data_IF_438239627105
#
_entry.id   IF_438239627105
#
_cell.length_a   1.000
_cell.length_b   1.000
_cell.length_c   1.000
_cell.angle_alpha   90.00
_cell.angle_beta   90.00
_cell.angle_gamma   90.00
#
_symmetry.space_group_name_H-M   'P 1'
#
loop_
_entity.id
_entity.type
_entity.pdbx_description
1 polymer ?
#
# COMPACT_ATOMS: atom_id res chain seq x y z
N UNK A 1 11.85 -27.64 -33.07
CA UNK A 1 10.65 -26.44 -33.30
C UNK A 1 10.69 -26.02 -31.57
N UNK A 2 11.03 -24.58 -31.93
CA UNK A 2 11.47 -24.63 -30.42
C UNK A 2 10.21 -24.12 -29.44
N UNK A 3 10.34 -24.75 -28.60
CA UNK A 3 9.80 -23.75 -27.58
C UNK A 3 10.34 -22.95 -26.84
N UNK A 4 9.41 -21.85 -27.95
CA UNK A 4 9.09 -20.41 -26.89
C UNK A 4 8.47 -21.14 -25.75
N UNK A 5 9.42 -20.73 -24.62
CA UNK A 5 9.14 -20.27 -23.27
C UNK A 5 8.19 -19.20 -23.53
N UNK A 6 6.48 -19.17 -23.05
CA UNK A 6 6.22 -18.36 -22.77
C UNK A 6 6.95 -17.65 -21.83
N UNK A 7 7.63 -16.51 -22.51
CA UNK A 7 8.72 -15.28 -21.57
C UNK A 7 7.39 -14.70 -20.35
N UNK A 8 7.37 -14.94 -19.10
CA UNK A 8 6.28 -14.54 -18.50
C UNK A 8 6.75 -12.87 -18.33
N UNK A 9 5.76 -12.08 -18.54
CA UNK A 9 5.74 -10.61 -18.51
C UNK A 9 6.51 -10.64 -17.28
N UNK A 10 7.72 -9.56 -17.19
CA UNK A 10 8.04 -9.35 -16.06
C UNK A 10 7.48 -8.13 -15.60
N UNK A 11 6.79 -7.79 -16.41
CA UNK A 11 5.73 -6.55 -15.59
C UNK A 11 4.58 -7.07 -14.51
N UNK A 12 4.24 -7.95 -14.97
CA UNK A 12 3.91 -9.14 -13.55
C UNK A 12 4.05 -9.11 -12.41
N UNK A 13 5.44 -9.39 -12.27
CA UNK A 13 6.55 -9.99 -11.29
C UNK A 13 6.91 -8.03 -10.40
N UNK A 14 7.33 -7.26 -11.17
CA UNK A 14 7.57 -5.85 -10.75
C UNK A 14 6.09 -5.56 -10.21
N UNK A 15 5.06 -5.38 -10.80
CA UNK A 15 3.61 -5.37 -10.41
C UNK A 15 3.64 -6.06 -9.08
N UNK A 16 3.45 -7.85 -8.77
CA UNK A 16 3.67 -7.53 -7.85
C UNK A 16 4.67 -7.36 -6.65
N UNK A 17 5.62 -6.87 -6.90
CA UNK A 17 6.62 -6.30 -6.13
C UNK A 17 6.35 -4.83 -5.71
N UNK A 18 5.43 -4.12 -6.45
CA UNK A 18 4.93 -3.08 -5.90
C UNK A 18 3.83 -2.95 -5.18
N UNK A 19 3.20 -3.73 -5.20
CA UNK A 19 1.82 -3.90 -4.17
C UNK A 19 2.22 -4.36 -2.86
N UNK A 20 3.18 -5.58 -2.66
CA UNK A 20 3.92 -5.84 -1.61
C UNK A 20 4.38 -4.51 -0.65
N UNK A 21 5.39 -3.49 -1.30
CA UNK A 21 6.25 -2.66 -0.86
C UNK A 21 4.93 -1.64 -0.15
N UNK A 22 3.94 -1.46 -1.39
CA UNK A 22 2.57 -0.95 -0.35
C UNK A 22 1.96 -1.17 0.39
N UNK A 23 2.36 -2.58 0.42
CA UNK A 23 0.70 -2.99 1.47
C UNK A 23 2.02 -2.66 3.27
N UNK A 24 3.26 -2.90 2.72
CA UNK A 24 4.61 -1.97 3.83
C UNK A 24 4.42 -0.93 4.38
N UNK A 25 4.33 0.16 3.82
CA UNK A 25 4.00 1.34 3.51
C UNK A 25 2.41 1.55 4.45
N UNK A 26 1.62 0.88 3.68
CA UNK A 26 -0.12 1.18 4.79
C UNK A 26 0.47 0.05 5.80
N UNK A 27 1.12 -0.71 6.53
CA UNK A 27 1.48 -0.74 7.95
C UNK A 27 2.01 0.04 8.19
N UNK A 28 3.35 0.61 8.22
CA UNK A 28 3.70 1.97 8.55
C UNK A 28 2.97 3.06 8.90
N UNK A 29 2.39 3.40 7.99
CA UNK A 29 1.63 4.67 8.08
C UNK A 29 0.39 4.69 9.31
N UNK A 30 0.15 3.25 9.68
CA UNK A 30 -1.07 2.88 10.38
C UNK A 30 -0.01 2.67 11.58
N UNK A 31 0.91 2.23 11.77
CA UNK A 31 2.31 2.33 13.20
C UNK A 31 1.94 3.42 13.15
N UNK A 32 2.28 4.66 12.53
CA UNK A 32 2.81 6.24 12.61
C UNK A 32 1.42 6.21 13.39
N UNK A 33 0.18 6.12 12.76
CA UNK A 33 -0.95 7.44 13.40
C UNK A 33 -1.36 6.32 14.85
N UNK A 34 -1.31 5.42 15.07
CA UNK A 34 -0.93 4.68 16.68
C UNK A 34 -0.13 5.49 17.07
N UNK A 35 0.74 5.37 16.76
CA UNK A 35 2.11 5.96 17.97
C UNK A 35 2.02 7.66 18.08
N UNK A 36 1.20 8.53 17.26
CA UNK A 36 0.97 9.51 16.71
C UNK A 36 -0.25 10.05 18.10
N UNK A 37 -1.06 9.19 18.42
CA UNK A 37 -2.15 8.61 19.33
C UNK A 37 -1.99 9.04 20.17
N UNK A 38 -0.74 7.67 20.41
CA UNK A 38 -0.43 7.74 21.73
C UNK A 38 0.88 8.61 22.71
N UNK A 39 1.00 9.58 21.66
CA UNK A 39 1.43 10.61 22.55
C UNK A 39 2.74 10.83 23.82
N UNK A 40 3.40 9.43 23.21
CA UNK A 40 4.40 9.69 24.17
C UNK A 40 6.08 10.02 23.81
N UNK A 41 6.82 10.87 24.80
CA UNK A 41 8.04 11.47 24.41
C UNK A 41 9.26 10.55 23.89
N UNK A 42 9.09 8.90 24.49
CA UNK A 42 9.79 8.23 23.67
C UNK A 42 9.57 7.94 22.30
N UNK A 43 8.22 7.97 22.14
CA UNK A 43 7.81 7.76 20.70
C UNK A 43 8.01 8.90 19.67
N UNK A 44 8.59 9.98 20.07
CA UNK A 44 9.37 10.59 19.05
C UNK A 44 10.29 10.46 18.28
N UNK A 45 11.32 9.87 18.76
CA UNK A 45 12.58 9.09 17.82
C UNK A 45 11.99 8.10 17.03
N UNK A 46 11.26 7.25 17.40
CA UNK A 46 11.28 6.00 17.16
C UNK A 46 10.10 6.29 16.13
N UNK A 47 9.53 7.54 16.43
CA UNK A 47 8.70 8.19 15.01
C UNK A 47 9.05 8.77 14.10
N UNK A 48 10.41 9.35 14.08
CA UNK A 48 11.17 10.02 13.26
C UNK A 48 12.27 8.69 12.75
N UNK A 49 12.50 7.52 13.39
CA UNK A 49 12.82 6.60 13.12
C UNK A 49 11.96 5.70 11.47
N UNK A 50 10.23 5.42 12.10
CA UNK A 50 9.44 5.40 11.09
C UNK A 50 8.95 5.94 10.41
N UNK A 51 9.50 7.62 9.98
CA UNK A 51 9.23 8.32 8.96
C UNK A 51 9.99 8.27 8.15
N UNK A 52 11.44 8.27 8.40
CA UNK A 52 12.56 7.79 8.04
C UNK A 52 12.22 6.40 6.93
N UNK A 53 12.08 5.47 7.29
CA UNK A 53 12.04 4.05 6.68
C UNK A 53 10.41 3.95 5.76
N UNK A 54 9.41 4.87 6.06
CA UNK A 54 8.61 5.15 5.08
C UNK A 54 9.15 6.38 4.35
N UNK A 55 9.53 7.20 4.35
CA UNK A 55 9.97 7.98 3.12
C UNK A 55 10.79 6.81 2.51
N UNK A 56 12.03 6.58 2.98
CA UNK A 56 12.73 5.37 2.19
C UNK A 56 11.69 4.78 1.12
N UNK A 57 11.02 3.83 1.60
CA UNK A 57 9.99 2.95 1.04
C UNK A 57 9.41 3.55 -0.43
N UNK A 58 8.70 4.68 0.18
CA UNK A 58 8.14 5.40 -0.72
C UNK A 58 9.00 5.89 -1.94
N UNK A 59 10.03 6.48 -1.61
CA UNK A 59 10.96 6.77 -2.80
C UNK A 59 11.08 6.12 -3.67
N UNK A 60 12.04 4.52 -2.81
CA UNK A 60 11.45 3.51 -3.23
C UNK A 60 10.52 2.36 -4.24
N UNK A 61 9.35 3.36 -4.18
CA UNK A 61 8.02 2.41 -5.19
C UNK A 61 7.93 3.91 -5.66
N UNK A 62 8.49 5.15 -5.82
CA UNK A 62 8.42 6.28 -6.54
C UNK A 62 9.50 5.31 -8.05
N UNK A 63 10.70 5.04 -7.76
CA UNK A 63 11.55 4.54 -8.36
C UNK A 63 11.16 3.62 -9.34
N UNK A 64 10.47 2.71 -8.57
CA UNK A 64 9.57 1.30 -9.30
C UNK A 64 8.50 1.77 -10.75
N UNK A 65 8.14 2.44 -9.73
CA UNK A 65 6.63 3.42 -10.98
C UNK A 65 7.37 4.37 -12.04
N UNK A 66 8.48 4.89 -12.04
CA UNK A 66 9.12 5.45 -12.72
C UNK A 66 9.36 4.21 -14.04
N UNK A 67 10.45 3.45 -13.68
CA UNK A 67 10.77 1.75 -14.23
C UNK A 67 9.74 1.49 -15.02
N UNK A 68 8.38 1.08 -14.12
CA UNK A 68 7.10 0.65 -15.07
C UNK A 68 6.61 1.82 -16.02
N UNK A 69 6.24 2.74 -15.39
CA UNK A 69 5.89 3.60 -16.51
C UNK A 69 6.77 4.15 -18.09
N UNK A 70 7.91 3.45 -17.75
CA UNK A 70 9.07 3.62 -19.03
C UNK A 70 8.84 2.22 -19.95
N UNK A 71 7.85 1.30 -19.07
CA UNK A 71 8.22 0.22 -19.97
C UNK A 71 6.60 0.28 -20.53
N UNK A 72 5.65 0.95 -19.74
CA UNK A 72 4.26 1.18 -20.37
C UNK A 72 4.20 1.49 -21.39
N UNK A 73 4.90 2.63 -21.43
CA UNK A 73 5.43 3.74 -22.90
C UNK A 73 5.94 2.80 -24.02
N UNK A 74 7.11 2.08 -23.82
CA UNK A 74 7.46 1.02 -24.59
C UNK A 74 6.58 0.37 -25.35
N UNK A 75 5.79 -0.23 -24.12
CA UNK A 75 4.93 -1.04 -24.79
C UNK A 75 3.40 -0.26 -25.84
N UNK A 76 3.26 0.90 -25.64
CA UNK A 76 2.41 1.84 -26.19
C UNK A 76 2.68 1.95 -27.36
N UNK A 77 4.12 2.49 -27.78
CA UNK A 77 4.81 2.77 -28.86
C UNK A 77 5.07 1.46 -30.00
N UNK A 78 5.14 0.35 -29.30
CA UNK A 78 5.33 -0.65 -30.36
C UNK A 78 4.57 -2.03 -30.06
N UNK A 79 3.13 -2.33 -30.17
CA UNK A 79 2.49 -2.94 -29.64
C UNK A 79 2.37 -4.69 -30.16
N UNK A 80 3.00 -4.85 -31.52
CA UNK A 80 3.31 -5.42 -32.61
C UNK A 80 4.40 -6.65 -32.25
N UNK A 81 5.08 -5.51 -31.59
CA UNK A 81 6.75 -6.72 -31.00
C UNK A 81 6.58 -7.05 -29.66
N UNK A 82 5.71 -7.05 -28.99
CA UNK A 82 5.71 -7.71 -27.95
C UNK A 82 4.07 -8.15 -27.93
N UNK A 83 3.51 -8.30 -28.49
CA UNK A 83 2.50 -8.90 -28.20
C UNK A 83 1.19 -8.48 -27.61
N UNK A 84 1.05 -7.41 -27.15
CA UNK A 84 0.74 -6.94 -26.18
C UNK A 84 -0.84 -6.10 -26.77
N UNK A 85 -2.14 -6.83 -25.61
CA UNK A 85 -3.25 -5.71 -26.42
C UNK A 85 -3.14 -4.31 -25.90
N UNK A 86 -3.51 -3.79 -26.62
CA UNK A 86 -3.85 -2.49 -26.56
C UNK A 86 -4.72 -2.26 -24.99
N UNK A 87 -5.41 -2.81 -24.84
CA UNK A 87 -6.63 -3.09 -23.56
C UNK A 87 -5.97 -3.48 -22.54
N UNK A 88 -4.97 -4.17 -22.71
CA UNK A 88 -3.65 -4.58 -21.62
C UNK A 88 -2.74 -3.57 -21.45
N UNK A 89 -2.20 -2.55 -22.25
CA UNK A 89 -1.41 -1.44 -22.08
C UNK A 89 -2.10 -0.46 -21.43
N UNK A 90 -3.65 -0.03 -21.27
CA UNK A 90 -4.23 0.92 -20.26
C UNK A 90 -4.70 0.42 -19.12
N UNK A 91 -4.52 -1.05 -19.41
CA UNK A 91 -4.92 -1.73 -17.48
C UNK A 91 -3.12 -1.56 -16.64
N UNK A 92 -2.21 -1.64 -17.41
CA UNK A 92 -1.14 -1.20 -17.33
C UNK A 92 -1.03 0.18 -16.54
N UNK A 93 -1.17 1.07 -17.73
CA UNK A 93 -1.34 2.70 -17.46
C UNK A 93 -2.79 2.88 -16.08
N UNK A 94 -3.52 2.71 -16.19
CA UNK A 94 -4.48 2.21 -15.18
C UNK A 94 -3.67 2.15 -13.63
N UNK A 95 -2.85 1.03 -13.55
CA UNK A 95 -2.55 0.36 -12.87
C UNK A 95 -1.07 1.26 -11.86
N UNK A 96 -0.28 1.78 -12.72
CA UNK A 96 0.90 2.77 -12.22
C UNK A 96 0.39 4.35 -11.89
N UNK A 97 -1.15 4.79 -12.66
CA UNK A 97 -1.75 5.83 -12.05
C UNK A 97 -2.50 5.82 -10.36
N UNK A 98 -3.24 4.77 -10.53
CA UNK A 98 -3.90 4.17 -8.70
C UNK A 98 -2.89 4.26 -8.32
N UNK A 99 -1.32 3.37 -8.33
CA UNK A 99 -0.67 3.50 -7.18
C UNK A 99 0.05 4.63 -7.23
N UNK A 100 0.39 5.57 -8.13
CA UNK A 100 0.47 7.07 -7.51
C UNK A 100 -0.20 7.97 -7.59
N UNK A 101 -1.60 7.60 -7.14
CA UNK A 101 -2.94 8.34 -6.81
C UNK A 101 -2.59 8.00 -4.86
N UNK A 102 -2.36 6.77 -4.97
CA UNK A 102 -3.07 6.14 -3.86
C UNK A 102 -1.43 6.69 -2.39
N UNK A 103 -0.34 7.04 -3.33
CA UNK A 103 0.90 7.04 -2.63
C UNK A 103 0.83 8.55 -2.26
N UNK A 104 0.26 8.96 -3.09
CA UNK A 104 -0.07 11.10 -2.50
C UNK A 104 -0.64 11.01 -1.99
N UNK A 105 -2.47 10.33 -2.05
CA UNK A 105 -3.11 10.47 -0.69
C UNK A 105 -2.51 9.96 0.38
N UNK A 106 -1.83 9.07 0.58
CA UNK A 106 -0.81 8.47 2.22
C UNK A 106 0.35 9.72 2.47
N UNK A 107 1.07 10.16 1.67
CA UNK A 107 1.98 11.20 2.27
C UNK A 107 0.92 12.59 2.35
N UNK A 108 0.31 12.78 1.79
CA UNK A 108 -1.01 14.33 2.16
C UNK A 108 -1.50 13.97 3.33
N UNK A 109 -1.39 12.98 3.31
CA UNK A 109 -2.47 12.47 5.00
C UNK A 109 -1.39 12.17 6.01
N UNK A 110 0.02 12.05 5.93
CA UNK A 110 0.81 12.05 6.65
C UNK A 110 1.26 14.04 6.65
N UNK A 111 1.56 14.34 5.86
CA UNK A 111 1.78 15.93 5.83
C UNK A 111 0.64 16.91 6.16
N UNK A 112 -0.26 16.43 6.44
CA UNK A 112 -1.20 16.65 7.29
C UNK A 112 -1.97 15.77 8.41
N UNK A 113 -1.30 15.79 9.26
CA UNK A 113 -2.55 14.94 10.46
C UNK A 113 -3.18 15.77 10.82
N UNK A 114 -3.33 17.18 10.72
CA UNK A 114 -3.99 18.35 11.63
C UNK A 114 -5.12 18.95 10.54
N UNK A 115 -4.72 18.87 9.54
CA UNK A 115 -5.55 19.81 8.60
C UNK A 115 -7.10 19.35 9.07
N UNK A 116 -7.98 20.30 9.42
CA UNK A 116 -9.15 20.31 10.03
C UNK A 116 -9.30 20.90 8.44
N UNK A 117 -10.72 20.62 7.58
CA UNK A 117 -10.77 20.75 6.28
C UNK A 117 -11.86 22.51 6.82
N UNK A 118 -11.74 22.92 8.19
CA UNK A 118 -12.09 24.68 8.40
C UNK A 118 -11.78 25.20 8.49
N UNK A 119 -10.32 25.33 8.86
CA UNK A 119 -9.50 26.13 9.10
C UNK A 119 -9.32 27.21 7.93
N UNK A 120 -9.39 26.81 6.77
CA UNK A 120 -9.73 28.09 6.02
C UNK A 120 -10.65 29.39 5.92
N UNK A 121 -11.49 29.06 6.73
CA UNK A 121 -12.35 29.64 7.01
C UNK A 121 -12.59 31.06 8.17
N UNK A 122 -11.63 31.21 8.89
CA UNK A 122 -11.08 31.99 10.21
C UNK A 122 -9.94 33.24 9.75
N UNK A 123 -9.48 33.08 8.78
CA UNK A 123 -8.48 34.32 8.07
C UNK A 123 -9.46 35.26 7.66
N UNK A 124 -10.95 35.56 7.96
CA UNK A 124 -11.62 36.33 7.47
C UNK A 124 -11.84 37.58 8.67
N UNK A 125 -12.09 36.91 9.85
CA UNK A 125 -12.30 38.30 10.65
C UNK A 125 -11.19 38.51 11.79
N UNK A 126 -10.07 39.37 10.81
CA UNK A 126 -9.32 39.85 11.89
C UNK A 126 -9.99 41.63 11.69
N UNK A 127 -10.63 41.47 12.53
CA UNK A 127 -10.18 43.56 12.81
C UNK A 127 -11.27 43.66 14.08
N UNK A 128 -10.75 44.19 15.32
CA UNK A 128 -11.11 44.68 16.59
C UNK A 128 -11.56 43.52 17.66
N UNK A 129 -11.05 43.38 19.23
CA UNK A 129 -10.47 44.78 19.86
C UNK A 129 -10.49 44.01 21.22
N UNK A 130 -9.12 45.01 21.74
CA UNK A 130 -8.66 45.66 22.75
C UNK A 130 -9.30 44.83 23.92
N UNK A 131 -7.68 44.83 24.71
CA UNK A 131 -7.48 44.92 26.27
C UNK A 131 -7.48 43.75 27.51
N UNK A 132 -6.27 43.45 27.88
CA UNK A 132 -6.34 42.73 29.22
C UNK A 132 -6.85 43.22 30.75
N UNK A 133 -6.90 42.46 31.56
CA UNK A 133 -5.55 42.13 32.11
C UNK A 133 -5.93 40.46 33.47
N UNK A 134 -5.16 40.13 34.06
CA UNK A 134 -4.52 38.87 34.92
C UNK A 134 -5.78 38.63 36.00
N UNK A 135 -5.84 37.66 36.95
CA UNK A 135 -5.92 36.92 38.19
C UNK A 135 -6.76 37.14 39.41
N UNK A 136 -7.07 36.37 40.24
CA UNK A 136 -6.29 34.97 40.49
C UNK A 136 -7.27 34.27 40.63
N UNK A 137 -6.64 32.45 40.91
CA UNK A 137 -7.49 31.37 41.70
C UNK A 137 -7.88 31.66 42.82
N UNK A 138 -9.67 30.68 43.21
CA UNK A 138 -10.31 30.28 44.03
C UNK A 138 -11.45 29.35 43.86
N UNK A 139 -11.38 28.22 43.33
CA UNK A 139 -12.65 27.05 43.52
C UNK A 139 -13.87 27.44 43.66
N UNK A 140 -14.43 26.53 42.72
CA UNK A 140 -15.99 26.33 42.57
C UNK A 140 -15.91 25.01 42.17
N UNK A 141 -16.56 24.17 42.92
CA UNK A 141 -16.04 22.72 42.31
C UNK A 141 -17.45 22.18 41.74
N UNK A 142 -18.93 23.05 41.20
CA UNK A 142 -19.64 22.26 41.03
C UNK A 142 -19.78 23.07 39.52
N UNK A 143 -19.60 23.87 39.18
CA UNK A 143 -19.65 24.54 37.84
C UNK A 143 -18.10 23.86 36.90
N UNK A 144 -17.84 23.01 37.60
CA UNK A 144 -16.72 21.81 36.89
C UNK A 144 -17.80 20.99 36.41
N UNK A 145 -18.96 20.59 36.78
CA UNK A 145 -19.46 19.40 35.75
C UNK A 145 -19.92 19.50 35.02
N UNK A 146 -20.58 20.92 34.65
CA UNK A 146 -21.52 21.35 33.49
C UNK A 146 -20.11 21.49 32.36
N UNK A 147 -19.03 22.10 32.98
CA UNK A 147 -17.91 22.62 31.87
C UNK A 147 -17.13 21.30 31.58
N UNK A 148 -17.10 20.24 32.66
CA UNK A 148 -16.61 18.72 32.55
C UNK A 148 -17.53 17.90 31.55
N UNK A 149 -18.54 18.18 31.46
CA UNK A 149 -19.42 17.67 30.52
C UNK A 149 -19.23 18.41 28.92
N UNK A 150 -19.00 19.45 29.05
CA UNK A 150 -18.57 20.34 27.91
C UNK A 150 -17.82 19.23 27.16
N UNK A 151 -16.81 19.80 28.08
CA UNK A 151 -15.40 18.88 27.69
C UNK A 151 -15.51 17.63 27.10
N UNK A 152 -16.14 16.57 28.17
CA UNK A 152 -16.23 14.98 27.57
C UNK A 152 -17.09 15.38 26.17
N UNK A 153 -18.31 16.09 26.05
CA UNK A 153 -18.74 16.49 24.33
C UNK A 153 -18.25 16.54 23.47
N UNK A 154 -17.05 17.55 23.50
CA UNK A 154 -15.88 18.10 22.49
C UNK A 154 -15.20 16.90 22.77
N UNK A 155 -14.46 16.17 23.82
CA UNK A 155 -13.63 14.73 23.85
C UNK A 155 -14.56 14.10 22.90
N UNK A 156 -15.82 13.42 23.05
CA UNK A 156 -16.60 12.41 21.94
C UNK A 156 -16.92 12.63 20.59
N UNK A 157 -16.71 14.14 20.34
CA UNK A 157 -17.00 14.49 18.92
C UNK A 157 -15.40 14.09 18.02
N UNK A 158 -14.88 14.65 18.89
CA UNK A 158 -13.14 14.58 19.04
C UNK A 158 -12.71 12.87 18.40
N UNK A 159 -13.22 12.02 19.11
CA UNK A 159 -13.31 10.83 19.20
C UNK A 159 -14.07 10.01 17.92
N UNK A 160 -15.13 10.65 17.80
CA UNK A 160 -16.42 10.46 16.50
C UNK A 160 -15.93 10.84 15.16
N UNK A 161 -14.85 11.95 14.87
CA UNK A 161 -14.61 12.41 13.59
C UNK A 161 -13.10 11.45 13.42
N UNK A 162 -12.36 10.88 14.37
CA UNK A 162 -11.48 9.97 14.14
C UNK A 162 -11.98 8.62 13.77
N UNK A 163 -13.22 8.46 13.70
CA UNK A 163 -13.45 6.64 13.55
C UNK A 163 -13.70 6.92 11.97
N UNK A 164 -14.06 8.14 11.07
CA UNK A 164 -14.27 8.87 10.16
C UNK A 164 -12.56 8.16 9.01
N UNK A 165 -11.31 8.63 9.88
CA UNK A 165 -10.41 8.36 9.11
C UNK A 165 -9.88 6.79 9.20
N UNK A 166 -10.42 6.46 10.49
CA UNK A 166 -9.92 4.42 10.17
C UNK A 166 -11.06 3.98 9.34
N UNK A 167 -12.36 5.07 9.05
CA UNK A 167 -13.26 4.17 7.74
C UNK A 167 -13.03 4.25 6.52
N UNK A 168 -11.82 4.91 6.31
CA UNK A 168 -11.28 5.37 5.11
C UNK A 168 -10.15 4.38 4.82
N UNK A 169 -9.19 4.44 5.75
CA UNK A 169 -8.78 3.10 5.89
C UNK A 169 -8.80 1.97 5.76
N UNK A 170 -9.72 1.47 6.53
CA UNK A 170 -10.36 0.10 6.22
C UNK A 170 -11.17 -0.21 5.29
N UNK A 171 -11.91 1.19 4.47
CA UNK A 171 -12.43 0.83 3.47
C UNK A 171 -11.42 0.77 2.00
N UNK A 172 -10.24 1.30 1.67
CA UNK A 172 -9.30 1.24 1.16
C UNK A 172 -8.32 -0.24 1.62
N UNK A 173 -8.76 -0.73 2.51
CA UNK A 173 -7.94 -1.99 3.00
C UNK A 173 -9.05 -3.61 2.62
N UNK A 174 -10.17 -3.09 2.74
CA UNK A 174 -11.46 -4.12 2.50
C UNK A 174 -11.39 -3.91 0.88
N UNK A 175 -10.91 -2.89 -0.05
CA UNK A 175 -10.70 -3.16 -1.67
C UNK A 175 -9.59 -4.04 -1.80
N UNK A 176 -8.32 -3.39 -1.07
CA UNK A 176 -7.20 -3.99 -0.81
C UNK A 176 -7.31 -5.70 -0.93
N UNK A 177 -7.82 -6.28 0.08
CA UNK A 177 -7.88 -7.43 1.05
C UNK A 177 -8.64 -7.90 -0.22
N UNK A 178 -9.56 -7.55 -1.45
CA UNK A 178 -10.66 -7.92 -2.21
C UNK A 178 -9.86 -8.19 -3.61
N UNK A 179 -8.45 -7.75 -3.44
CA UNK A 179 -8.16 -7.74 -4.77
C UNK A 179 -6.59 -8.46 -4.32
N UNK A 180 -6.36 -9.01 -3.39
CA UNK A 180 -5.45 -9.66 -2.60
C UNK A 180 -5.67 -10.68 -2.38
N UNK A 181 -7.20 -11.00 -2.30
CA UNK A 181 -8.27 -12.28 -2.03
C UNK A 181 -8.50 -13.04 -3.63
N UNK A 182 -8.14 -11.84 -4.72
CA UNK A 182 -7.89 -12.58 -5.76
C UNK A 182 -7.34 -12.86 -6.81
N UNK A 183 -6.23 -12.06 -6.33
CA UNK A 183 -4.43 -12.59 -6.53
C UNK A 183 -4.04 -13.63 -6.33
N UNK A 184 -4.31 -14.30 -4.95
CA UNK A 184 -4.34 -15.55 -4.06
C UNK A 184 -5.21 -16.54 -4.66
N UNK A 185 -6.01 -15.97 -5.21
CA UNK A 185 -6.99 -17.58 -6.20
C UNK A 185 -6.09 -17.71 -7.24
N UNK A 186 -5.80 -16.35 -8.10
CA UNK A 186 -5.12 -16.50 -9.18
C UNK A 186 -3.76 -17.68 -9.03
N UNK A 187 -2.58 -17.04 -8.08
CA UNK A 187 -1.90 -17.58 -7.86
C UNK A 187 -2.16 -19.21 -7.17
N UNK A 188 -3.10 -19.77 -6.45
CA UNK A 188 -3.15 -20.81 -6.11
C UNK A 188 -3.72 -21.83 -7.55
N UNK A 189 -4.50 -21.07 -8.54
CA UNK A 189 -4.87 -22.03 -10.05
C UNK A 189 -3.38 -21.80 -10.47
N UNK A 190 -2.29 -20.73 -10.49
CA UNK A 190 -1.08 -21.02 -11.86
C UNK A 190 -0.44 -21.98 -10.86
N UNK A 191 -0.56 -22.47 -9.17
CA UNK A 191 0.60 -23.18 -8.04
C UNK A 191 -0.13 -24.77 -8.33
N UNK A 192 -1.24 -25.09 -8.94
CA UNK A 192 -1.75 -26.19 -9.61
C UNK A 192 -0.54 -26.55 -10.44
N UNK A 193 -1.04 -25.63 -11.92
CA UNK A 193 -0.95 -25.74 -12.82
C UNK A 193 1.15 -25.89 -12.80
N UNK A 194 1.79 -25.62 -12.09
CA UNK A 194 2.81 -26.08 -11.73
C UNK A 194 2.89 -27.16 -11.14
N UNK A 195 2.30 -27.92 -10.52
CA UNK A 195 2.31 -28.93 -10.28
C UNK A 195 1.86 -30.19 -10.85
N UNK A 196 0.88 -29.67 -11.78
CA UNK A 196 0.42 -30.38 -13.45
C UNK A 196 1.92 -30.51 -14.36
N UNK A 197 2.69 -29.41 -14.14
CA UNK A 197 3.55 -29.38 -15.02
C UNK A 197 5.03 -30.11 -14.39
N UNK A 198 5.18 -29.77 -13.33
CA UNK A 198 5.83 -30.77 -12.70
C UNK A 198 5.96 -32.21 -12.15
N UNK A 199 4.85 -32.80 -12.47
CA UNK A 199 4.14 -34.20 -12.89
C UNK A 199 4.46 -34.70 -14.14
N UNK A 200 3.79 -33.66 -14.86
CA UNK A 200 4.33 -34.32 -16.47
C UNK A 200 5.74 -34.09 -16.67
N UNK A 201 7.19 -33.53 -15.93
CA UNK A 201 8.59 -33.36 -16.18
C UNK A 201 8.63 -34.78 -15.39
N UNK A 202 8.19 -35.27 -14.26
CA UNK A 202 8.49 -36.11 -13.58
C UNK A 202 8.76 -37.52 -14.31
N UNK A 203 7.33 -37.62 -15.21
CA UNK A 203 6.81 -38.80 -15.80
C UNK A 203 8.06 -38.79 -17.15
N UNK A 204 8.48 -37.97 -17.69
CA UNK A 204 9.92 -37.24 -18.38
C UNK A 204 11.12 -37.91 -18.11
N UNK A 205 11.17 -37.41 -16.83
CA UNK A 205 12.81 -38.03 -16.03
C UNK A 205 12.59 -39.43 -15.74
N UNK A 206 11.51 -40.01 -14.99
CA UNK A 206 11.37 -41.40 -15.40
C UNK A 206 11.23 -42.48 -16.44
N UNK A 207 10.88 -42.20 -17.53
CA UNK A 207 11.20 -42.19 -18.99
C UNK A 207 12.40 -42.28 -19.27
N UNK A 208 13.40 -41.18 -19.25
CA UNK A 208 14.41 -40.71 -19.55
C UNK A 208 15.83 -41.79 -19.26
N UNK A 209 15.29 -41.86 -17.64
CA UNK A 209 15.76 -42.80 -16.79
C UNK A 209 16.04 -44.55 -16.87
N UNK A 210 14.91 -44.37 -17.30
CA UNK A 210 14.61 -45.97 -17.95
C UNK A 210 15.09 -46.34 -19.32
N UNK A 211 15.06 -45.52 -20.17
CA UNK A 211 16.01 -45.07 -21.26
C UNK A 211 17.34 -45.35 -20.88
N UNK A 212 17.94 -44.50 -20.29
CA UNK A 212 19.46 -44.78 -19.69
C UNK A 212 19.70 -46.37 -19.06
N UNK A 213 18.63 -46.57 -18.39
CA UNK A 213 19.18 -48.17 -17.99
C UNK A 213 18.92 -48.74 -18.42
N UNK A 214 18.10 -48.65 -19.87
CA UNK A 214 18.36 -49.68 -20.78
C UNK A 214 19.35 -49.70 -21.56
N UNK A 215 19.78 -48.43 -22.05
CA UNK A 215 21.27 -48.27 -23.13
C UNK A 215 22.38 -49.12 -21.88
N UNK A 216 22.63 -48.32 -20.89
CA UNK A 216 23.22 -48.79 -19.86
C UNK A 216 23.31 -50.49 -19.89
N UNK A 217 22.28 -51.08 -19.52
CA UNK A 217 21.98 -52.46 -19.82
C UNK A 217 22.72 -53.08 -20.99
N UNK A 218 22.18 -52.10 -22.06
CA UNK A 218 22.90 -53.07 -23.66
C UNK A 218 24.12 -52.49 -24.00
N UNK A 219 25.00 -52.12 -23.33
CA UNK A 219 25.99 -51.59 -23.22
C UNK A 219 27.17 -52.72 -22.29
N UNK A 220 26.05 -53.19 -21.22
CA UNK A 220 27.34 -54.23 -20.50
C UNK A 220 26.81 -54.78 -20.51
N UNK A 221 26.55 -55.87 -22.30
CA UNK A 221 26.30 -57.29 -22.51
C UNK A 221 27.45 -57.53 -23.65
#
# INVERSE_FOLDING_TARGET
MEDMKEIQDPFFEAKENVVLKLSDVCRLHDLYLKMQKERCVESSMALADVMKEFREMVDDIDNDLVDLEEVVCVVENQPEKYGISNEESLKRRAFVDQVRSNLVQIQKDLENPSSDPLDLKNKACSQNSSLLPEKPLRRDSVSNIELAQEYQSLIMNEQDTQLDYVFGTVQNLREQASIMGRELVEQSELIEEVDMRIERTNEKLKRGFKNMKRIVAQNEG
#
